data_IF_471937831937
#
_entry.id   IF_471937831937
#
_cell.length_a   1.000
_cell.length_b   1.000
_cell.length_c   1.000
_cell.angle_alpha   90.00
_cell.angle_beta   90.00
_cell.angle_gamma   90.00
#
_symmetry.space_group_name_H-M   'P 1'
#
loop_
_entity.id
_entity.type
_entity.pdbx_description
1 polymer ?
#
# COMPACT_ATOMS: atom_id res chain seq x y z
N UNK A 1 9.53 -22.57 -18.94
CA UNK A 1 8.52 -22.01 -18.06
C UNK A 1 9.41 -20.82 -17.31
N UNK A 2 8.90 -19.32 -17.78
CA UNK A 2 9.39 -18.05 -17.33
C UNK A 2 8.98 -17.94 -15.66
N UNK A 3 10.56 -17.54 -15.06
CA UNK A 3 10.99 -17.76 -14.05
C UNK A 3 9.84 -17.04 -13.02
N UNK A 4 9.45 -17.35 -11.87
CA UNK A 4 8.56 -16.66 -11.30
C UNK A 4 8.80 -15.13 -10.98
N UNK A 5 10.13 -14.96 -11.31
CA UNK A 5 10.53 -13.45 -11.13
C UNK A 5 10.57 -12.17 -12.25
N UNK A 6 9.69 -13.12 -13.45
CA UNK A 6 9.84 -12.23 -14.58
C UNK A 6 8.66 -11.56 -14.78
N UNK A 7 7.75 -11.85 -14.25
CA UNK A 7 6.66 -10.64 -14.28
C UNK A 7 6.47 -9.55 -13.60
N UNK A 8 7.57 -9.21 -12.60
CA UNK A 8 8.22 -8.12 -12.24
C UNK A 8 9.08 -7.60 -12.67
N UNK A 9 9.28 -7.70 -14.17
CA UNK A 9 10.35 -7.24 -14.67
C UNK A 9 9.58 -5.65 -15.63
N UNK A 10 10.31 -5.08 -15.38
CA UNK A 10 9.70 -3.69 -15.72
C UNK A 10 9.84 -3.57 -17.17
N UNK A 11 9.50 -3.39 -17.88
CA UNK A 11 9.98 -3.35 -19.52
C UNK A 11 9.08 -2.36 -20.37
N UNK A 12 9.53 -1.76 -21.22
CA UNK A 12 9.50 -0.53 -21.81
C UNK A 12 8.16 -0.89 -22.81
N UNK A 13 7.31 -0.13 -22.91
CA UNK A 13 6.37 -0.55 -23.75
C UNK A 13 6.54 0.87 -25.00
N UNK A 14 6.77 2.16 -24.71
CA UNK A 14 6.84 3.16 -25.70
C UNK A 14 7.77 3.74 -25.04
N UNK A 15 8.88 4.03 -26.08
CA UNK A 15 10.15 4.97 -25.92
C UNK A 15 9.81 6.34 -25.91
N UNK A 16 9.67 6.86 -25.73
CA UNK A 16 9.09 8.64 -25.60
C UNK A 16 10.31 9.13 -25.67
N UNK A 17 11.29 8.87 -25.66
CA UNK A 17 12.63 9.66 -25.73
C UNK A 17 13.93 9.76 -24.79
N UNK A 18 14.71 10.55 -25.17
CA UNK A 18 16.48 10.71 -23.80
C UNK A 18 16.05 12.06 -23.67
N UNK A 19 16.27 11.62 -22.08
CA UNK A 19 16.60 13.06 -20.63
C UNK A 19 17.74 12.48 -20.21
N UNK A 20 18.75 13.27 -20.80
CA UNK A 20 20.09 13.57 -19.99
C UNK A 20 20.72 12.22 -19.85
N UNK A 21 20.59 11.60 -21.28
CA UNK A 21 20.95 10.46 -21.66
C UNK A 21 20.77 8.90 -20.93
N UNK A 22 19.57 9.09 -20.31
CA UNK A 22 19.35 8.12 -19.86
C UNK A 22 17.61 7.64 -21.06
N UNK A 23 17.34 6.90 -21.20
CA UNK A 23 16.11 6.55 -21.68
C UNK A 23 14.73 6.47 -21.67
N UNK A 24 13.95 7.47 -21.38
CA UNK A 24 12.86 7.87 -20.92
C UNK A 24 11.21 6.82 -21.51
N UNK A 25 11.27 5.66 -20.96
CA UNK A 25 9.92 5.21 -21.87
C UNK A 25 8.59 5.18 -20.61
N UNK A 26 7.38 4.61 -21.51
CA UNK A 26 6.56 4.29 -20.74
C UNK A 26 6.36 3.31 -20.75
N UNK A 27 6.33 2.51 -19.33
CA UNK A 27 6.54 1.16 -19.18
C UNK A 27 5.17 0.45 -18.80
N UNK A 28 5.28 -0.90 -18.53
CA UNK A 28 4.26 -1.80 -17.61
C UNK A 28 3.62 -1.00 -16.42
N UNK A 29 4.47 -0.80 -15.47
CA UNK A 29 4.23 -0.59 -14.20
C UNK A 29 3.71 0.65 -14.63
N UNK A 30 4.19 1.73 -15.39
CA UNK A 30 3.40 2.94 -15.31
C UNK A 30 1.89 2.86 -16.29
N UNK A 31 1.46 1.83 -16.94
CA UNK A 31 0.15 1.94 -17.44
C UNK A 31 -0.63 1.25 -16.29
N UNK A 32 -0.13 -0.11 -15.35
CA UNK A 32 -0.70 -0.30 -14.32
C UNK A 32 -1.11 0.78 -13.13
N UNK A 33 0.09 1.52 -13.15
CA UNK A 33 -0.51 2.52 -11.86
C UNK A 33 -1.22 3.77 -12.77
N UNK A 34 -1.54 4.00 -14.11
CA UNK A 34 -2.78 4.79 -14.49
C UNK A 34 -4.30 4.11 -14.85
N UNK A 35 -3.64 2.66 -14.73
CA UNK A 35 -4.81 1.44 -15.05
C UNK A 35 -5.84 1.49 -13.41
N UNK A 36 -5.12 1.50 -12.32
CA UNK A 36 -5.48 1.78 -10.65
C UNK A 36 -5.89 3.07 -10.88
N UNK A 37 -5.43 4.28 -11.17
CA UNK A 37 -5.80 5.81 -10.64
C UNK A 37 -7.50 5.58 -11.34
N UNK A 38 -7.25 5.24 -12.63
CA UNK A 38 -8.49 5.48 -13.49
C UNK A 38 -9.38 4.11 -12.88
N UNK A 39 -9.24 3.12 -12.20
CA UNK A 39 -9.98 2.34 -11.66
C UNK A 39 -11.19 2.97 -10.56
N UNK A 40 -9.89 3.13 -9.55
CA UNK A 40 -10.41 3.64 -8.49
C UNK A 40 -11.54 5.16 -8.60
N UNK A 41 -10.96 5.69 -9.46
CA UNK A 41 -11.90 7.00 -9.99
C UNK A 41 -13.29 6.56 -10.40
N UNK A 42 -13.01 5.68 -11.53
CA UNK A 42 -14.67 4.99 -12.16
C UNK A 42 -15.28 4.75 -10.89
N UNK A 43 -14.68 3.61 -10.28
CA UNK A 43 -15.71 3.38 -9.25
C UNK A 43 -16.29 4.24 -8.01
N UNK A 44 -15.25 5.26 -8.01
CA UNK A 44 -16.05 6.31 -6.95
C UNK A 44 -17.22 7.29 -8.19
N UNK A 45 -16.57 6.90 -9.14
CA UNK A 45 -17.55 8.53 -10.34
C UNK A 45 -18.95 7.41 -10.19
N UNK A 46 -18.41 6.43 -10.40
CA UNK A 46 -20.22 5.53 -11.25
C UNK A 46 -20.83 5.19 -9.54
N UNK A 47 -20.01 4.78 -8.49
CA UNK A 47 -21.27 4.62 -7.42
C UNK A 47 -21.78 6.59 -6.30
N UNK A 48 -21.30 7.10 -6.89
CA UNK A 48 -21.53 8.93 -6.65
C UNK A 48 -22.65 9.12 -7.88
N UNK A 49 -23.00 8.49 -8.96
CA UNK A 49 -23.39 9.31 -10.02
C UNK A 49 -25.02 8.72 -10.16
N UNK A 50 -25.43 7.70 -9.01
CA UNK A 50 -26.93 7.98 -8.75
C UNK A 50 -27.13 8.03 -6.46
N UNK A 51 -26.86 9.65 -7.15
CA UNK A 51 -26.90 9.19 -5.00
C UNK A 51 -28.62 9.32 -4.51
N UNK A 52 -28.84 7.95 -4.22
CA UNK A 52 -30.45 7.91 -3.91
C UNK A 52 -30.25 7.50 -2.51
N UNK A 53 -31.35 7.97 -2.01
CA UNK A 53 -31.63 8.04 -0.22
C UNK A 53 -31.50 6.66 0.24
N UNK A 54 -32.04 5.54 -0.94
CA UNK A 54 -31.72 3.90 -0.61
C UNK A 54 -30.84 3.87 -1.47
N UNK A 55 -29.20 3.12 -0.72
CA UNK A 55 -28.24 3.37 -1.87
C UNK A 55 -28.38 2.46 -2.58
N UNK A 56 -28.36 1.79 -3.72
CA UNK A 56 -27.95 0.61 -4.45
C UNK A 56 -26.41 -0.28 -4.79
N UNK A 57 -25.98 -1.28 -4.28
CA UNK A 57 -25.12 -2.25 -4.34
C UNK A 57 -23.64 -1.49 -4.55
N UNK A 58 -23.48 -1.07 -5.54
CA UNK A 58 -22.23 0.00 -5.78
C UNK A 58 -22.00 1.39 -4.46
N UNK A 59 -23.22 2.08 -4.49
CA UNK A 59 -22.91 3.06 -3.91
C UNK A 59 -22.73 2.75 -2.52
N UNK A 60 -23.49 1.83 -1.47
CA UNK A 60 -23.08 1.14 -0.45
C UNK A 60 -21.72 0.56 -0.59
N UNK A 61 -21.50 -0.05 -0.92
CA UNK A 61 -19.75 -0.19 -1.15
C UNK A 61 -18.86 0.77 -1.20
N UNK A 62 -19.09 1.99 -1.89
CA UNK A 62 -18.18 3.24 -1.72
C UNK A 62 -18.17 3.57 -0.22
N UNK A 63 -19.88 3.70 0.35
CA UNK A 63 -20.17 4.48 1.59
C UNK A 63 -19.22 3.80 2.57
N UNK A 64 -19.42 2.26 2.52
CA UNK A 64 -18.76 1.78 3.42
C UNK A 64 -17.23 1.94 3.49
N UNK A 65 -16.49 2.28 2.56
CA UNK A 65 -14.99 2.43 2.56
C UNK A 65 -14.85 4.27 3.00
N UNK A 66 -15.51 4.97 2.37
CA UNK A 66 -15.73 6.45 2.92
C UNK A 66 -15.77 6.10 4.24
N UNK A 67 -17.14 5.53 4.89
CA UNK A 67 -17.17 5.79 6.53
C UNK A 67 -16.02 4.74 7.10
N UNK A 68 -15.85 3.57 6.80
CA UNK A 68 -14.22 3.11 7.37
C UNK A 68 -13.18 3.80 7.42
N UNK A 69 -12.64 4.44 6.27
CA UNK A 69 -11.43 5.23 6.56
C UNK A 69 -11.79 6.30 7.48
N UNK A 70 -12.69 7.04 7.72
CA UNK A 70 -13.05 8.50 7.87
C UNK A 70 -13.82 8.12 9.54
N UNK A 71 -13.47 7.18 9.92
CA UNK A 71 -13.85 6.46 11.38
C UNK A 71 -12.37 5.90 11.48
N UNK A 72 -11.38 5.81 11.10
CA UNK A 72 -10.39 5.09 11.31
C UNK A 72 -9.28 6.27 11.76
N UNK A 73 -9.43 7.51 10.74
CA UNK A 73 -8.81 9.12 10.47
C UNK A 73 -9.31 9.65 12.24
N UNK A 74 -10.59 9.31 12.16
CA UNK A 74 -11.22 10.22 13.64
C UNK A 74 -10.95 9.49 15.04
N UNK A 75 -11.12 8.04 14.75
CA UNK A 75 -10.43 7.57 16.19
C UNK A 75 -9.03 7.70 16.06
N UNK A 76 -7.85 7.76 15.16
CA UNK A 76 -6.59 7.84 15.24
C UNK A 76 -5.92 9.49 15.14
N UNK A 77 -6.68 10.02 14.72
CA UNK A 77 -6.33 11.54 14.48
C UNK A 77 -6.96 12.85 14.75
N UNK A 78 -8.23 12.58 15.45
CA UNK A 78 -9.19 13.56 16.02
C UNK A 78 -10.08 14.62 14.72
N UNK A 79 -11.17 15.25 15.02
CA UNK A 79 -11.06 15.96 14.51
C UNK A 79 -10.45 17.07 13.62
N UNK A 80 -9.28 16.94 13.84
CA UNK A 80 -8.23 18.19 13.32
C UNK A 80 -7.93 17.19 12.18
N UNK A 81 -7.58 15.99 12.20
CA UNK A 81 -7.24 14.98 10.96
C UNK A 81 -8.03 15.39 10.19
N UNK A 82 -9.41 15.12 10.39
CA UNK A 82 -10.54 15.09 9.05
C UNK A 82 -9.72 15.87 7.64
N UNK A 83 -9.11 17.53 8.29
CA UNK A 83 -8.69 17.70 6.93
C UNK A 83 -7.70 17.19 6.23
N UNK A 84 -7.09 15.97 6.50
CA UNK A 84 -6.47 15.33 5.90
C UNK A 84 -7.19 13.80 5.01
N UNK A 85 -8.43 13.69 5.33
CA UNK A 85 -9.27 12.53 4.80
C UNK A 85 -8.94 12.79 2.93
N UNK A 86 -9.08 13.30 2.11
CA UNK A 86 -8.90 13.30 1.14
C UNK A 86 -7.68 12.67 0.74
N UNK A 87 -6.50 13.10 1.31
CA UNK A 87 -4.70 12.28 1.45
C UNK A 87 -5.18 11.32 1.74
N UNK A 88 -5.83 10.83 2.57
CA UNK A 88 -6.16 9.16 3.02
C UNK A 88 -6.72 8.31 2.50
N UNK A 89 -7.99 8.67 2.00
CA UNK A 89 -8.59 8.10 1.39
C UNK A 89 -8.05 7.94 -0.10
N UNK A 90 -7.91 8.68 -0.68
CA UNK A 90 -7.15 8.28 -1.99
C UNK A 90 -5.71 7.86 -2.02
N UNK A 91 -5.12 7.39 -0.87
CA UNK A 91 -4.13 6.71 -0.88
C UNK A 91 -4.37 5.15 -0.20
N UNK A 92 -5.58 4.73 0.30
CA UNK A 92 -6.32 3.63 0.81
C UNK A 92 -6.62 3.29 -0.60
N UNK A 93 -7.54 4.00 -0.96
CA UNK A 93 -8.15 3.46 -2.43
C UNK A 93 -6.91 2.84 -3.99
N UNK A 94 -6.20 3.84 -3.78
CA UNK A 94 -4.96 3.65 -4.78
C UNK A 94 -4.13 2.52 -4.20
N UNK A 95 -3.57 2.10 -2.87
CA UNK A 95 -3.47 0.60 -2.73
C UNK A 95 -4.11 -0.01 -2.74
N UNK A 96 -5.43 -0.45 -2.22
CA UNK A 96 -6.47 -1.29 -2.60
C UNK A 96 -6.85 -1.64 -3.51
N UNK A 97 -7.17 -0.59 -4.79
CA UNK A 97 -7.12 -1.18 -6.27
C UNK A 97 -5.68 -1.66 -6.68
N UNK A 98 -4.82 -0.76 -6.67
CA UNK A 98 -2.97 -1.44 -6.96
C UNK A 98 -3.48 -2.74 -6.53
N UNK A 99 -3.22 -3.18 -5.62
CA UNK A 99 -3.40 -5.17 -4.26
C UNK A 99 -4.15 -5.33 -5.92
N UNK A 100 -5.36 -5.12 -5.62
CA UNK A 100 -6.64 -5.92 -6.58
C UNK A 100 -6.16 -5.97 -8.17
N UNK A 101 -5.78 -5.07 -8.75
CA UNK A 101 -5.63 -5.68 -10.18
C UNK A 101 -4.42 -6.00 -10.03
N UNK A 102 -3.89 -6.08 -9.30
CA UNK A 102 -2.12 -6.84 -8.86
C UNK A 102 -2.31 -8.57 -9.03
N UNK A 103 -3.75 -8.60 -8.44
CA UNK A 103 -4.12 -10.33 -8.28
C UNK A 103 -4.96 -10.75 -9.72
N UNK A 104 -4.87 -10.12 -10.57
CA UNK A 104 -5.39 -10.57 -11.59
C UNK A 104 -4.52 -11.74 -12.55
N UNK A 105 -4.75 -12.59 -13.31
CA UNK A 105 -3.61 -13.30 -13.37
C UNK A 105 -2.96 -12.28 -15.31
N UNK A 106 -1.74 -12.31 -15.31
CA UNK A 106 -0.94 -11.45 -16.11
C UNK A 106 -1.14 -9.71 -15.91
N UNK A 107 -1.65 -9.50 -14.77
CA UNK A 107 -1.30 -8.21 -14.22
C UNK A 107 -0.39 -7.70 -13.48
N UNK A 108 0.39 -6.54 -13.68
CA UNK A 108 1.29 -6.34 -13.08
C UNK A 108 1.44 -5.39 -12.09
N UNK A 109 2.03 -5.99 -10.61
CA UNK A 109 1.50 -6.00 -9.11
C UNK A 109 2.62 -4.70 -9.10
N UNK A 110 1.76 -3.17 -8.87
CA UNK A 110 2.23 -2.27 -8.65
C UNK A 110 3.13 -2.08 -7.51
N UNK A 111 2.36 -2.14 -6.49
CA UNK A 111 2.89 -2.49 -5.30
C UNK A 111 4.30 -3.52 -4.59
N UNK A 112 4.38 -4.25 -5.67
CA UNK A 112 5.83 -5.42 -5.70
C UNK A 112 6.77 -4.58 -6.14
N UNK A 113 6.90 -3.63 -6.23
CA UNK A 113 7.92 -2.92 -6.82
C UNK A 113 8.60 -1.36 -5.37
N UNK A 114 9.46 -1.77 -4.91
CA UNK A 114 9.80 -1.31 -3.67
C UNK A 114 9.92 0.49 -3.58
N UNK A 115 10.12 0.83 -4.97
CA UNK A 115 10.23 2.44 -5.33
C UNK A 115 9.11 3.13 -5.83
N UNK A 116 7.69 2.15 -5.90
CA UNK A 116 6.45 2.98 -5.81
C UNK A 116 6.25 2.99 -4.44
N UNK A 117 6.11 2.01 -3.17
CA UNK A 117 5.71 1.65 -1.97
C UNK A 117 6.58 2.48 -1.17
N UNK A 118 7.61 2.57 -1.69
CA UNK A 118 8.50 4.05 -1.14
C UNK A 118 8.59 5.34 -1.72
N UNK A 119 8.04 5.62 -2.35
CA UNK A 119 7.30 7.22 -2.85
C UNK A 119 6.07 7.28 -2.10
N UNK A 120 5.35 6.48 -1.86
CA UNK A 120 3.98 6.78 -1.36
C UNK A 120 4.44 6.68 0.03
N UNK A 121 4.95 5.78 0.76
CA UNK A 121 5.60 6.13 2.21
C UNK A 121 6.18 7.00 2.58
N UNK A 122 7.25 7.92 1.32
CA UNK A 122 7.93 8.69 1.45
C UNK A 122 6.47 10.41 1.35
N UNK A 123 5.59 10.25 0.73
CA UNK A 123 4.66 11.09 0.31
C UNK A 123 4.29 11.51 1.69
N UNK A 124 3.44 10.45 2.18
CA UNK A 124 3.27 10.69 3.58
C UNK A 124 3.60 10.97 4.92
N UNK A 125 4.90 10.70 4.49
CA UNK A 125 6.19 10.84 5.48
C UNK A 125 6.64 12.69 5.42
N UNK A 126 6.78 12.90 4.36
CA UNK A 126 6.88 14.58 3.91
C UNK A 126 5.73 15.02 4.56
N UNK A 127 4.21 14.76 3.62
CA UNK A 127 3.58 15.76 4.16
C UNK A 127 3.13 15.65 5.95
N UNK A 128 3.27 14.72 6.65
CA UNK A 128 3.30 14.77 7.85
C UNK A 128 3.88 15.57 8.76
N UNK A 129 5.86 15.55 8.28
CA UNK A 129 6.74 16.08 8.98
C UNK A 129 7.11 17.60 8.17
N UNK A 130 6.14 18.59 7.06
CA UNK A 130 6.37 19.58 6.44
C UNK A 130 5.09 20.02 7.07
N UNK A 131 3.77 19.48 7.54
CA UNK A 131 3.07 19.89 8.09
C UNK A 131 3.46 20.65 9.89
N UNK A 132 3.68 19.26 10.47
CA UNK A 132 4.07 19.30 11.64
C UNK A 132 4.87 20.60 11.93
N UNK A 133 6.35 20.69 11.05
CA UNK A 133 7.13 21.84 10.99
C UNK A 133 6.57 23.52 10.82
N UNK A 134 5.48 23.52 9.64
CA UNK A 134 5.21 24.77 9.88
C UNK A 134 4.10 25.17 11.00
N UNK A 135 3.21 24.13 11.47
CA UNK A 135 2.14 24.69 12.22
C UNK A 135 2.54 24.65 13.63
N UNK A 136 3.83 23.89 13.94
CA UNK A 136 4.32 23.93 15.48
C UNK A 136 5.64 24.47 15.72
N UNK A 137 6.32 24.71 14.03
CA UNK A 137 7.43 25.45 14.39
C UNK A 137 8.61 24.64 15.43
N UNK A 138 9.92 25.28 15.79
CA UNK A 138 10.57 24.69 16.55
C UNK A 138 9.76 23.77 18.06
N UNK A 139 8.63 23.57 17.90
CA UNK A 139 8.06 22.96 19.26
C UNK A 139 7.84 21.33 18.82
N UNK A 140 7.65 21.10 17.22
CA UNK A 140 7.90 20.11 16.36
C UNK A 140 9.08 18.83 17.31
N UNK A 141 9.91 19.21 17.56
CA UNK A 141 11.23 18.82 18.05
C UNK A 141 10.89 18.55 19.27
N UNK A 142 10.20 18.93 20.09
CA UNK A 142 9.44 17.80 21.09
C UNK A 142 8.93 16.57 20.81
N UNK A 143 8.68 15.72 20.12
CA UNK A 143 8.62 14.88 19.40
C UNK A 143 9.33 13.76 19.53
N UNK A 144 10.74 14.51 19.30
CA UNK A 144 12.05 13.55 19.80
C UNK A 144 12.01 13.46 21.45
N UNK A 145 11.61 14.71 22.13
CA UNK A 145 11.89 13.77 23.95
C UNK A 145 10.06 14.19 24.41
N UNK A 146 10.13 12.99 24.80
CA UNK A 146 8.98 12.47 25.28
C UNK A 146 8.62 13.41 26.49
N UNK A 147 7.46 13.71 26.64
CA UNK A 147 7.47 14.10 28.44
C UNK A 147 7.44 13.02 29.37
N UNK A 148 7.79 13.41 30.42
CA UNK A 148 8.40 12.92 31.70
C UNK A 148 9.71 12.53 31.63
N UNK A 149 10.64 12.53 30.91
CA UNK A 149 11.84 11.78 30.61
C UNK A 149 12.53 12.74 31.25
N UNK A 150 13.67 12.32 32.00
CA UNK A 150 14.54 13.04 32.72
C UNK A 150 15.51 13.87 31.66
N UNK A 151 15.98 14.72 31.83
CA UNK A 151 17.02 15.70 30.80
C UNK A 151 18.29 15.03 30.61
N UNK A 152 18.96 14.00 32.20
CA UNK A 152 20.25 13.61 32.27
C UNK A 152 19.88 12.32 30.74
N UNK A 153 18.93 11.96 30.79
CA UNK A 153 18.53 10.73 29.47
C UNK A 153 18.28 10.75 27.72
N UNK A 154 18.28 12.50 28.09
CA UNK A 154 17.96 13.29 26.79
C UNK A 154 19.10 12.72 25.99
N UNK A 155 20.30 12.98 26.40
CA UNK A 155 21.39 12.53 25.43
C UNK A 155 21.29 11.28 24.42
N UNK A 156 20.84 9.85 25.34
CA UNK A 156 20.79 9.03 24.91
C UNK A 156 19.28 8.66 23.93
N UNK A 157 17.81 8.99 24.84
CA UNK A 157 16.95 9.03 23.99
C UNK A 157 16.58 9.71 22.74
N UNK A 158 16.68 10.72 22.21
CA UNK A 158 16.96 11.68 21.07
C UNK A 158 17.10 10.95 20.10
N UNK A 159 18.37 10.57 20.31
CA UNK A 159 19.07 9.81 19.10
C UNK A 159 18.28 8.53 18.57
N UNK A 160 17.43 7.86 19.74
CA UNK A 160 17.15 6.45 19.40
C UNK A 160 15.36 6.79 18.82
N UNK A 161 15.32 8.31 19.12
CA UNK A 161 13.38 8.49 18.69
C UNK A 161 13.78 9.04 17.44
N UNK A 162 15.08 9.87 16.85
CA UNK A 162 15.29 9.77 15.37
C UNK A 162 15.68 9.49 14.73
N UNK A 163 16.44 8.32 15.17
CA UNK A 163 16.54 7.10 14.42
C UNK A 163 14.85 6.53 13.81
N UNK A 164 14.02 6.27 14.96
CA UNK A 164 12.80 5.50 14.71
C UNK A 164 11.80 6.09 14.14
N UNK A 165 12.37 7.60 14.16
CA UNK A 165 11.43 8.39 13.31
C UNK A 165 11.78 8.43 11.61
N UNK A 166 13.16 8.21 11.44
CA UNK A 166 13.51 7.92 10.06
C UNK A 166 13.57 7.17 9.39
N UNK A 167 13.50 5.76 10.31
CA UNK A 167 13.03 4.51 10.00
C UNK A 167 11.70 4.22 9.70
N UNK A 168 10.49 5.21 9.90
CA UNK A 168 8.82 5.29 9.70
C UNK A 168 8.86 4.82 8.18
N UNK A 169 9.26 5.67 7.43
CA UNK A 169 9.14 5.62 5.77
C UNK A 169 9.55 4.52 5.12
N UNK A 170 10.99 3.86 5.87
CA UNK A 170 11.24 2.64 5.44
C UNK A 170 10.34 1.72 5.60
N UNK A 171 10.10 1.30 6.96
CA UNK A 171 9.40 0.38 7.68
C UNK A 171 7.94 0.48 6.95
N UNK A 172 6.96 1.40 6.44
CA UNK A 172 6.01 1.62 5.92
C UNK A 172 6.24 1.25 4.37
N UNK A 173 7.12 1.35 4.20
CA UNK A 173 7.31 0.79 2.63
C UNK A 173 7.61 -0.66 2.24
N UNK A 174 8.62 -1.44 3.00
CA UNK A 174 8.93 -2.65 3.24
C UNK A 174 8.17 -3.61 3.35
N UNK A 175 7.24 -2.67 4.34
CA UNK A 175 5.79 -3.72 4.89
C UNK A 175 4.94 -4.09 3.89
N UNK A 176 4.35 -2.81 3.00
CA UNK A 176 3.34 -3.06 1.91
C UNK A 176 4.32 -4.08 0.82
N UNK A 177 5.69 -3.78 0.27
CA UNK A 177 6.50 -4.12 -0.68
C UNK A 177 6.35 -5.85 -0.61
N UNK A 178 6.87 -5.84 0.92
CA UNK A 178 7.12 -7.17 0.81
C UNK A 178 6.24 -8.13 1.13
N UNK A 179 4.94 -8.28 1.91
CA UNK A 179 3.60 -8.72 1.54
C UNK A 179 2.88 -8.87 0.60
N UNK A 180 3.07 -8.06 -0.28
CA UNK A 180 2.69 -8.03 -1.84
C UNK A 180 4.00 -9.51 -2.51
N UNK A 181 4.69 -8.56 -2.85
CA UNK A 181 6.01 -9.92 -3.37
C UNK A 181 5.84 -10.88 -3.21
N UNK A 182 5.80 -11.12 -1.57
CA UNK A 182 6.19 -12.58 -1.25
C UNK A 182 4.96 -13.44 -1.27
N UNK A 183 3.99 -12.86 -1.36
CA UNK A 183 2.29 -13.74 -1.48
C UNK A 183 2.38 -14.07 -3.31
N UNK A 184 2.55 -13.39 -4.19
CA UNK A 184 3.15 -13.59 -5.68
C UNK A 184 3.87 -14.62 -6.24
N UNK A 185 5.18 -14.40 -5.01
CA UNK A 185 5.96 -15.43 -5.48
C UNK A 185 5.36 -16.73 -5.28
N UNK A 186 4.87 -17.05 -3.87
CA UNK A 186 4.53 -17.75 -3.10
C UNK A 186 3.26 -18.78 -4.10
N UNK A 187 2.43 -17.85 -4.61
CA UNK A 187 1.13 -18.53 -5.78
C UNK A 187 1.98 -19.38 -6.86
N UNK A 188 3.07 -18.25 -7.22
CA UNK A 188 3.63 -19.21 -8.58
C UNK A 188 4.64 -20.31 -8.56
N UNK A 189 5.02 -20.92 -7.31
CA UNK A 189 5.50 -21.48 -6.69
C UNK A 189 4.75 -23.21 -6.74
N UNK A 190 3.82 -22.31 -6.27
CA UNK A 190 2.90 -23.55 -6.15
C UNK A 190 1.62 -24.07 -7.12
N UNK A 191 1.72 -22.50 -8.28
CA UNK A 191 1.42 -23.25 -10.23
C UNK A 191 2.17 -23.96 -10.19
N UNK A 192 3.57 -23.44 -10.34
CA UNK A 192 4.87 -24.41 -11.23
C UNK A 192 4.42 -26.04 -10.71
N UNK A 193 4.26 -26.35 -9.04
CA UNK A 193 4.19 -27.83 -8.66
C UNK A 193 3.35 -28.23 -9.38
N UNK A 194 1.98 -27.88 -8.99
CA UNK A 194 0.90 -28.45 -10.10
C UNK A 194 0.96 -28.28 -11.47
N UNK A 195 1.85 -27.75 -12.36
CA UNK A 195 2.01 -28.00 -13.44
C UNK A 195 3.04 -29.30 -13.89
N UNK A 196 4.24 -28.96 -12.93
CA UNK A 196 5.09 -29.93 -13.15
C UNK A 196 4.77 -31.39 -12.34
N UNK A 197 3.82 -31.72 -11.46
CA UNK A 197 3.21 -32.95 -11.57
C UNK A 197 2.55 -33.23 -12.24
N UNK A 198 1.94 -32.62 -12.60
CA UNK A 198 0.69 -32.73 -14.01
C UNK A 198 1.33 -33.30 -15.05
N UNK A 199 2.43 -32.93 -15.33
CA UNK A 199 3.00 -33.29 -16.58
C UNK A 199 3.60 -34.85 -16.15
N UNK A 200 3.55 -35.16 -15.42
CA UNK A 200 4.14 -37.37 -15.01
C UNK A 200 3.02 -37.91 -15.46
N UNK A 201 2.16 -37.64 -15.95
CA UNK A 201 0.75 -38.69 -16.09
C UNK A 201 0.07 -38.97 -14.85
N UNK A 202 -0.53 -39.70 -15.12
CA UNK A 202 -2.10 -40.12 -13.93
C UNK A 202 -1.62 -40.05 -12.39
N UNK A 203 -0.70 -40.76 -12.02
CA UNK A 203 -0.04 -40.43 -10.70
C UNK A 203 0.68 -39.34 -10.25
N UNK A 204 0.99 -38.45 -11.39
CA UNK A 204 1.39 -36.77 -11.00
C UNK A 204 0.08 -36.22 -10.64
N UNK A 205 -0.86 -36.32 -11.82
CA UNK A 205 -2.07 -35.75 -11.52
C UNK A 205 -3.37 -35.83 -10.24
N UNK A 206 -3.18 -37.30 -9.77
CA UNK A 206 -3.60 -37.20 -8.28
C UNK A 206 -2.77 -36.58 -7.44
N UNK A 207 -1.67 -36.37 -7.04
CA UNK A 207 -0.67 -35.56 -6.48
C UNK A 207 -0.55 -34.35 -6.69
N UNK A 208 -0.57 -33.54 -7.94
CA UNK A 208 -1.49 -32.27 -8.22
C UNK A 208 -2.79 -32.02 -7.60
N UNK A 209 -3.18 -32.61 -6.98
CA UNK A 209 -4.09 -31.99 -6.24
C UNK A 209 -3.99 -31.68 -4.96
N UNK A 210 -2.92 -31.46 -4.40
CA UNK A 210 -2.78 -30.94 -2.84
C UNK A 210 -2.15 -29.61 -3.48
N UNK A 211 -1.14 -29.40 -4.34
CA UNK A 211 -0.25 -28.07 -4.36
C UNK A 211 -1.76 -27.42 -4.98
N UNK A 212 -2.80 -27.88 -5.80
CA UNK A 212 -4.04 -27.35 -6.77
C UNK A 212 -4.57 -26.58 -5.34
N UNK A 213 -5.07 -27.23 -4.24
CA UNK A 213 -6.02 -26.93 -2.95
C UNK A 213 -5.22 -26.17 -2.55
N UNK A 214 -4.23 -26.17 -2.41
CA UNK A 214 -3.34 -24.53 -1.53
C UNK A 214 -3.30 -23.46 -2.26
N UNK A 215 -3.00 -23.63 -3.84
CA UNK A 215 -2.93 -22.33 -4.85
C UNK A 215 -4.05 -21.97 -4.36
N UNK A 216 -5.39 -22.31 -4.62
CA UNK A 216 -6.89 -21.99 -4.20
C UNK A 216 -7.05 -21.04 -2.63
N UNK A 217 -6.41 -21.96 -1.68
CA UNK A 217 -6.04 -21.53 -0.25
C UNK A 217 -5.16 -19.97 -0.17
N UNK A 218 -4.26 -19.94 -0.71
CA UNK A 218 -3.45 -18.90 -0.87
C UNK A 218 -3.85 -17.52 -1.60
N UNK A 219 -4.68 -17.95 -2.86
CA UNK A 219 -5.38 -17.17 -3.49
C UNK A 219 -6.36 -16.34 -2.66
N UNK A 220 -7.10 -17.09 -1.83
CA UNK A 220 -8.21 -15.99 -0.56
C UNK A 220 -7.26 -15.30 0.13
N UNK A 221 -6.51 -16.03 1.17
CA UNK A 221 -5.16 -15.33 1.69
C UNK A 221 -5.22 -14.28 1.13
N UNK A 222 -4.82 -14.29 0.00
CA UNK A 222 -4.00 -13.32 -0.33
C UNK A 222 -4.88 -11.99 -1.06
N UNK A 223 -5.64 -12.59 -1.62
CA UNK A 223 -7.02 -11.34 -1.42
C UNK A 223 -7.36 -10.64 0.35
N UNK A 224 -7.63 -11.65 1.18
CA UNK A 224 -7.73 -10.85 2.42
C UNK A 224 -6.56 -9.95 2.48
N UNK A 225 -5.20 -10.13 2.37
CA UNK A 225 -3.98 -9.83 2.57
C UNK A 225 -3.87 -8.22 1.86
N UNK A 226 -4.44 -8.39 0.50
CA UNK A 226 -4.68 -6.75 -0.15
C UNK A 226 -5.24 -6.39 0.26
N UNK A 227 -6.32 -6.12 0.87
CA UNK A 227 -7.30 -5.63 2.03
C UNK A 227 -6.61 -4.67 3.12
N UNK A 228 -6.24 -6.28 3.97
CA UNK A 228 -5.64 -5.58 5.24
C UNK A 228 -4.53 -4.63 5.35
N UNK A 229 -3.66 -5.15 3.87
CA UNK A 229 -2.86 -4.20 3.88
C UNK A 229 -2.79 -2.54 3.51
N UNK A 230 -3.76 -2.73 2.56
CA UNK A 230 -4.74 -0.78 2.59
C UNK A 230 -4.42 -0.59 3.41
N UNK A 231 -5.80 -1.32 4.45
CA UNK A 231 -6.30 -1.08 6.00
C UNK A 231 -4.77 -0.58 7.10
N UNK A 232 -3.82 -1.29 6.68
CA UNK A 232 -2.56 -0.81 7.78
C UNK A 232 -1.84 0.34 7.54
N UNK A 233 -1.88 0.32 6.33
CA UNK A 233 -1.03 1.49 5.42
C UNK A 233 -1.94 3.33 5.78
N UNK A 234 -3.26 2.95 5.91
CA UNK A 234 -4.35 3.82 6.37
C UNK A 234 -3.74 3.99 7.57
N UNK A 235 -3.94 3.03 8.66
CA UNK A 235 -3.83 2.87 9.85
C UNK A 235 -2.65 3.84 10.49
N UNK A 236 -1.53 3.18 10.22
CA UNK A 236 0.10 3.63 10.30
C UNK A 236 -0.03 5.81 9.73
N UNK A 237 -0.56 5.92 8.37
CA UNK A 237 -0.49 7.08 7.93
C UNK A 237 -1.59 8.12 9.51
N UNK A 238 -2.35 7.39 9.09
CA UNK A 238 -3.07 8.11 10.31
C UNK A 238 -2.57 8.60 12.14
N UNK A 239 -2.00 7.97 12.59
CA UNK A 239 -0.90 7.55 13.28
C UNK A 239 0.19 8.48 13.44
N UNK A 240 0.83 8.56 12.32
CA UNK A 240 1.64 9.78 12.11
C UNK A 240 0.93 10.91 11.71
N UNK A 241 0.49 10.77 11.41
CA UNK A 241 -0.90 12.31 11.10
C UNK A 241 -0.73 13.14 12.93
N UNK A 242 -1.58 12.00 13.25
CA UNK A 242 -1.81 12.24 14.92
C UNK A 242 -0.36 12.94 15.54
N UNK A 243 0.64 11.91 15.72
CA UNK A 243 1.91 12.52 16.01
C UNK A 243 2.11 14.35 15.92
N UNK A 244 1.71 14.32 14.13
CA UNK A 244 2.64 15.72 13.88
C UNK A 244 1.43 16.69 14.20
N UNK A 245 0.31 16.46 14.90
CA UNK A 245 -1.13 17.24 15.06
C UNK A 245 -0.95 17.57 16.55
N UNK A 246 -0.06 16.95 17.65
CA UNK A 246 -0.07 16.44 19.23
C UNK A 246 1.53 16.48 19.29
N UNK A 247 2.24 17.07 19.13
CA UNK A 247 3.66 16.93 19.11
C UNK A 247 3.57 16.73 20.78
N UNK A 248 4.12 15.99 21.27
CA UNK A 248 4.54 16.07 23.03
C UNK A 248 3.64 15.39 24.09
N UNK A 249 3.34 14.21 23.52
CA UNK A 249 1.90 13.47 23.96
C UNK A 249 2.95 11.85 24.23
#
# INVERSE_FOLDING_TARGET
MAGPIEQFAIKPIVELGEIGGQPVAFTNSALFMVLTVLGAAAFMFLSSRRGTVVPGRWQSSAEILYEFVSKTLRENAGEKGMAFFPLVFSLFLFILFANLIGMFPYAFTVTSHIIVTFALAMLVFLTVTIYGLVRHGFRFFRLFMPAGVPAVLAPIIVPIEIMSYISRPVSHSVRLFAVMLAGHITLKVFAGFVIGLGSLGTLGMLTAVLPLAMTVALTALELLKAVIQAYVFTMLTCMYLNDALHPGH
#
